data_IF_183623361404
#
_entry.id   IF_183623361404
#
_cell.length_a   1.000
_cell.length_b   1.000
_cell.length_c   1.000
_cell.angle_alpha   90.00
_cell.angle_beta   90.00
_cell.angle_gamma   90.00
#
_symmetry.space_group_name_H-M   'P 1'
#
loop_
_entity.id
_entity.type
_entity.pdbx_description
1 polymer ?
#
# COMPACT_ATOMS: atom_id res chain seq x y z
N UNK A 1 -0.38 -44.15 1.99
CA UNK A 1 0.07 -43.04 1.95
C UNK A 1 -0.87 -41.88 2.18
N UNK A 2 -0.42 -40.93 3.07
CA UNK A 2 -1.82 -40.13 3.37
C UNK A 2 -1.95 -39.13 2.64
N UNK A 3 -3.40 -38.38 2.29
CA UNK A 3 -3.10 -37.41 0.76
C UNK A 3 -2.45 -35.99 1.69
N UNK A 4 -1.77 -35.31 0.67
CA UNK A 4 -1.11 -34.43 1.09
C UNK A 4 -2.32 -33.23 0.54
N UNK A 5 -1.96 -32.31 1.68
CA UNK A 5 -3.22 -31.05 1.99
C UNK A 5 -2.16 -30.05 1.17
N UNK A 6 -2.81 -28.79 0.71
CA UNK A 6 -2.38 -27.58 0.32
C UNK A 6 -2.88 -26.27 0.60
N UNK A 7 -2.01 -25.24 0.96
CA UNK A 7 -2.61 -23.98 1.80
C UNK A 7 -1.92 -22.87 1.25
N UNK A 8 -2.18 -21.92 1.72
CA UNK A 8 -1.82 -20.64 1.47
C UNK A 8 -1.48 -20.33 3.09
N UNK A 9 -0.11 -19.53 2.58
CA UNK A 9 0.33 -19.38 3.55
C UNK A 9 0.47 -17.52 3.82
N UNK A 10 0.16 -16.78 4.32
CA UNK A 10 0.31 -15.67 4.20
C UNK A 10 1.42 -14.86 5.56
N UNK A 11 2.29 -14.30 4.78
CA UNK A 11 3.63 -13.68 6.03
C UNK A 11 3.14 -12.22 6.37
N UNK A 12 3.89 -11.39 6.99
CA UNK A 12 4.05 -10.34 6.92
C UNK A 12 4.92 -9.47 6.09
N UNK A 13 4.18 -8.57 5.36
CA UNK A 13 5.35 -8.19 4.37
C UNK A 13 6.20 -6.90 4.60
N UNK A 14 5.99 -6.64 5.94
CA UNK A 14 6.70 -5.71 6.76
C UNK A 14 8.21 -5.75 6.85
N UNK A 15 8.27 -7.32 6.67
CA UNK A 15 9.47 -7.90 7.45
C UNK A 15 10.28 -9.37 6.40
N UNK A 16 9.82 -8.96 4.97
CA UNK A 16 10.37 -10.28 4.02
C UNK A 16 11.71 -10.44 3.91
N UNK A 17 12.52 -9.84 4.34
CA UNK A 17 14.32 -9.83 4.16
C UNK A 17 14.46 -11.09 5.44
N UNK A 18 13.80 -10.87 6.42
CA UNK A 18 14.21 -11.70 7.65
C UNK A 18 13.08 -12.74 7.86
N UNK A 19 11.76 -12.39 7.12
CA UNK A 19 11.21 -13.90 6.96
C UNK A 19 11.29 -14.95 5.92
N UNK A 20 12.62 -14.23 4.65
CA UNK A 20 12.57 -15.13 3.65
C UNK A 20 14.55 -15.86 3.88
N UNK A 21 14.70 -14.83 4.70
CA UNK A 21 16.26 -15.83 6.06
C UNK A 21 15.56 -16.76 7.07
N UNK A 22 14.41 -16.41 7.62
CA UNK A 22 14.27 -17.80 8.64
C UNK A 22 13.74 -19.32 7.90
N UNK A 23 12.79 -18.85 6.94
CA UNK A 23 12.58 -20.08 6.11
C UNK A 23 14.02 -20.42 5.29
N UNK A 24 14.61 -20.12 5.18
CA UNK A 24 16.05 -20.88 4.94
C UNK A 24 16.50 -21.68 5.83
N UNK A 25 16.60 -21.44 6.82
CA UNK A 25 16.92 -22.01 8.05
C UNK A 25 15.66 -23.15 8.43
N UNK A 26 14.78 -23.04 7.90
CA UNK A 26 13.75 -24.13 8.31
C UNK A 26 12.49 -23.64 8.99
N UNK A 27 12.56 -22.32 9.17
CA UNK A 27 11.52 -21.86 10.55
C UNK A 27 10.54 -20.65 9.56
N UNK A 28 8.95 -21.03 9.29
CA UNK A 28 8.40 -20.50 8.94
C UNK A 28 7.35 -19.68 9.82
N UNK A 29 7.85 -18.26 9.96
CA UNK A 29 7.48 -17.94 11.23
C UNK A 29 6.02 -16.86 10.97
N UNK A 30 5.64 -16.43 11.30
CA UNK A 30 4.38 -15.09 11.51
C UNK A 30 4.39 -14.48 12.69
N UNK A 31 4.21 -13.10 12.00
CA UNK A 31 3.75 -11.95 13.33
C UNK A 31 2.18 -12.36 14.17
N UNK A 32 2.02 -11.99 15.15
CA UNK A 32 1.22 -11.62 16.17
C UNK A 32 1.83 -12.77 17.49
N UNK A 33 3.21 -12.79 17.46
CA UNK A 33 3.57 -13.50 18.54
C UNK A 33 4.86 -12.17 19.21
N UNK A 34 4.35 -11.32 19.64
CA UNK A 34 4.88 -10.33 20.60
C UNK A 34 5.19 -10.04 21.67
N UNK A 35 4.26 -11.17 22.64
CA UNK A 35 3.64 -11.65 24.44
C UNK A 35 4.21 -13.10 23.95
N UNK A 36 4.65 -13.51 25.26
CA UNK A 36 4.80 -14.91 25.47
C UNK A 36 3.42 -15.08 26.02
N UNK A 37 2.28 -14.43 26.15
CA UNK A 37 0.81 -14.71 26.71
C UNK A 37 0.26 -15.44 25.30
N UNK A 38 0.88 -14.99 24.47
CA UNK A 38 0.14 -15.53 22.53
C UNK A 38 0.50 -16.84 22.14
N UNK A 39 1.54 -17.45 23.10
CA UNK A 39 1.72 -18.60 22.74
C UNK A 39 0.25 -19.50 22.35
N UNK A 40 0.26 -20.27 21.50
CA UNK A 40 -0.79 -20.56 21.25
C UNK A 40 -1.30 -21.83 21.45
N UNK A 41 0.15 -22.52 22.45
CA UNK A 41 -0.16 -24.31 23.28
C UNK A 41 -0.91 -23.72 24.85
N UNK A 42 -0.41 -22.56 25.33
CA UNK A 42 -0.79 -21.88 25.98
C UNK A 42 -1.37 -20.74 26.42
N UNK A 43 -2.19 -20.18 25.27
CA UNK A 43 -2.56 -18.84 25.01
C UNK A 43 -3.20 -18.33 26.35
N UNK A 44 -3.39 -17.03 26.55
CA UNK A 44 -3.97 -16.33 27.95
C UNK A 44 -4.33 -14.74 26.89
N UNK A 45 -4.04 -14.65 26.12
CA UNK A 45 -3.98 -13.37 25.28
C UNK A 45 -4.33 -13.57 24.21
N UNK A 46 -5.20 -13.36 23.11
CA UNK A 46 -5.50 -13.88 21.94
C UNK A 46 -4.72 -12.71 20.73
N UNK A 47 -5.62 -11.64 21.14
CA UNK A 47 -5.31 -10.37 20.07
C UNK A 47 -4.81 -10.47 18.52
N UNK A 48 -6.02 -11.43 17.82
CA UNK A 48 -5.47 -12.23 16.89
C UNK A 48 -4.72 -13.46 16.63
N UNK A 49 -3.29 -13.39 17.65
CA UNK A 49 -2.48 -14.74 17.42
C UNK A 49 -3.60 -16.14 17.05
N UNK A 50 -4.97 -16.53 18.24
CA UNK A 50 -5.33 -17.09 18.14
C UNK A 50 -5.87 -17.69 16.66
N UNK A 51 -6.22 -16.75 16.02
CA UNK A 51 -6.42 -17.39 14.35
C UNK A 51 -5.46 -18.17 13.44
N UNK A 52 -3.79 -18.35 14.19
CA UNK A 52 -2.84 -19.24 13.97
C UNK A 52 -3.15 -20.63 14.64
N UNK A 53 -3.84 -20.86 15.45
CA UNK A 53 -4.03 -22.21 16.06
C UNK A 53 -4.80 -23.27 14.31
N UNK A 54 -5.45 -22.59 13.54
CA UNK A 54 -6.13 -23.57 12.91
C UNK A 54 -5.03 -24.09 11.96
N UNK A 55 -4.38 -22.80 12.12
CA UNK A 55 -2.90 -23.54 10.88
C UNK A 55 -2.33 -24.61 11.55
N UNK A 56 -2.18 -24.19 12.66
CA UNK A 56 -1.15 -25.07 13.56
C UNK A 56 -1.70 -26.65 14.10
N UNK A 57 -3.22 -26.76 14.03
CA UNK A 57 -3.65 -28.23 14.13
C UNK A 57 -4.20 -28.71 12.81
N UNK A 58 -4.15 -28.06 12.00
CA UNK A 58 -4.38 -28.92 10.63
C UNK A 58 -3.30 -29.10 9.62
N UNK A 59 -1.95 -28.35 9.66
CA UNK A 59 -1.02 -28.54 8.84
C UNK A 59 -0.44 -29.80 9.04
N UNK A 60 0.15 -30.72 8.36
CA UNK A 60 0.58 -32.01 8.49
C UNK A 60 1.93 -31.79 7.99
N UNK A 61 2.94 -32.70 8.66
CA UNK A 61 4.17 -33.23 7.77
C UNK A 61 3.63 -33.80 6.06
N UNK A 62 4.36 -33.51 4.80
CA UNK A 62 4.53 -33.09 3.90
C UNK A 62 3.59 -32.85 3.01
N UNK A 63 2.82 -31.66 3.88
CA UNK A 63 1.79 -30.52 3.46
C UNK A 63 2.45 -29.62 2.34
N UNK A 64 1.68 -29.11 1.65
CA UNK A 64 2.59 -28.09 0.69
C UNK A 64 1.78 -26.65 1.15
N UNK A 65 2.80 -25.65 1.02
CA UNK A 65 2.42 -24.33 1.45
C UNK A 65 3.21 -23.37 0.63
N UNK A 66 2.00 -22.24 0.22
CA UNK A 66 2.20 -21.24 -1.16
C UNK A 66 2.46 -20.10 -0.36
N UNK A 67 3.43 -19.56 -0.33
CA UNK A 67 3.59 -18.33 0.78
C UNK A 67 3.82 -17.17 -0.58
N UNK A 68 2.83 -15.80 -0.21
CA UNK A 68 3.02 -15.13 -1.49
C UNK A 68 3.73 -14.12 -0.78
N UNK A 69 4.54 -13.28 -1.59
CA UNK A 69 5.09 -12.02 -1.72
C UNK A 69 6.57 -12.42 -0.94
N UNK A 70 6.82 -13.67 -1.35
CA UNK A 70 8.37 -13.82 -0.62
C UNK A 70 9.15 -14.59 -2.00
N UNK A 71 10.58 -14.11 -2.41
CA UNK A 71 10.93 -13.08 -1.92
C UNK A 71 10.58 -11.53 -1.51
N UNK A 72 9.44 -11.47 -2.77
CA UNK A 72 9.20 -10.08 -3.48
C UNK A 72 7.87 -9.87 -3.94
N UNK A 73 7.36 -9.08 -4.17
CA UNK A 73 6.08 -9.11 -4.67
C UNK A 73 5.35 -9.48 -5.61
N UNK A 74 6.68 -9.93 -6.47
CA UNK A 74 5.75 -10.80 -7.80
C UNK A 74 6.11 -12.23 -7.71
N UNK A 75 7.09 -12.80 -7.06
CA UNK A 75 6.94 -14.31 -6.36
C UNK A 75 6.11 -14.71 -5.20
N UNK A 76 5.58 -16.15 -5.33
CA UNK A 76 5.39 -17.03 -4.42
C UNK A 76 6.36 -17.99 -4.19
N UNK A 77 6.47 -18.27 -2.79
CA UNK A 77 7.31 -19.43 -2.19
C UNK A 77 6.66 -20.70 -1.99
N UNK A 78 6.89 -21.62 -2.50
CA UNK A 78 6.40 -22.69 -2.66
C UNK A 78 7.39 -23.55 -1.39
N UNK A 79 6.41 -24.12 0.00
CA UNK A 79 7.71 -24.47 1.03
C UNK A 79 6.76 -26.35 1.20
N UNK A 80 7.08 -27.02 1.92
CA UNK A 80 7.19 -28.23 2.55
C UNK A 80 6.94 -28.37 4.10
N UNK A 81 5.82 -28.88 4.79
CA UNK A 81 5.46 -28.76 6.16
C UNK A 81 6.22 -29.97 6.83
N UNK A 82 7.72 -29.46 7.61
CA UNK A 82 8.27 -30.76 7.65
C UNK A 82 8.20 -31.78 8.95
N UNK A 83 7.15 -31.00 9.82
CA UNK A 83 6.65 -32.28 10.40
C UNK A 83 4.80 -31.54 10.75
N UNK A 84 4.59 -32.18 11.72
CA UNK A 84 2.65 -32.18 12.37
C UNK A 84 3.29 -30.94 13.31
N UNK A 85 2.52 -29.90 12.20
CA UNK A 85 2.91 -28.22 13.56
C UNK A 85 2.42 -28.49 15.13
N UNK A 86 1.27 -29.45 14.89
CA UNK A 86 0.61 -29.74 16.55
C UNK A 86 1.52 -29.94 17.64
N UNK A 87 3.12 -30.59 16.79
CA UNK A 87 3.81 -31.45 17.64
C UNK A 87 4.93 -30.67 17.86
N UNK A 88 5.16 -29.74 16.75
CA UNK A 88 6.58 -29.35 16.19
C UNK A 88 6.45 -28.07 16.42
N UNK A 89 5.28 -27.36 16.37
CA UNK A 89 4.96 -25.73 17.15
C UNK A 89 6.53 -25.35 17.64
N UNK A 90 6.96 -24.14 17.79
CA UNK A 90 7.72 -23.17 18.90
C UNK A 90 7.14 -21.88 19.25
N UNK A 91 7.63 -21.33 19.92
CA UNK A 91 7.22 -20.21 20.48
C UNK A 91 8.43 -19.25 21.32
N UNK A 92 8.93 -18.61 20.15
CA UNK A 92 10.15 -18.31 20.42
C UNK A 92 10.22 -16.50 19.82
N UNK A 93 10.13 -15.43 20.68
CA UNK A 93 9.86 -14.01 20.06
C UNK A 93 11.39 -13.48 19.63
N UNK A 94 11.54 -13.00 18.95
CA UNK A 94 12.57 -12.46 17.91
C UNK A 94 13.31 -11.41 18.81
N UNK A 95 14.61 -11.53 19.17
CA UNK A 95 14.76 -10.17 20.03
C UNK A 95 15.24 -9.06 19.41
N UNK A 96 15.55 -9.05 18.32
CA UNK A 96 15.92 -8.00 17.39
C UNK A 96 14.31 -7.35 16.47
N UNK A 97 13.67 -8.26 16.43
CA UNK A 97 12.40 -7.68 15.53
C UNK A 97 11.46 -7.14 16.93
N UNK A 98 11.24 -7.92 18.28
CA UNK A 98 10.16 -7.48 19.24
C UNK A 98 8.89 -8.33 18.54
N UNK A 99 8.54 -9.11 17.76
CA UNK A 99 7.45 -9.88 17.37
C UNK A 99 8.25 -11.44 16.48
N UNK A 100 6.87 -12.10 15.82
CA UNK A 100 7.30 -12.96 15.17
C UNK A 100 7.34 -14.20 15.68
N UNK A 101 7.01 -14.62 17.14
CA UNK A 101 7.21 -15.85 18.01
C UNK A 101 6.76 -17.14 17.52
N UNK A 102 5.90 -16.77 16.86
CA UNK A 102 5.30 -17.65 16.47
C UNK A 102 6.29 -18.79 15.06
N UNK A 103 6.51 -20.46 15.63
CA UNK A 103 7.82 -20.38 14.28
C UNK A 103 7.39 -21.77 14.17
N UNK A 104 6.69 -22.14 12.32
CA UNK A 104 6.39 -23.16 12.15
C UNK A 104 7.23 -24.27 11.40
N UNK A 105 7.38 -25.49 11.68
CA UNK A 105 8.94 -26.06 10.65
C UNK A 105 7.94 -26.27 9.35
N UNK A 106 9.39 -25.76 8.64
CA UNK A 106 9.03 -26.16 6.86
C UNK A 106 9.93 -25.84 6.68
N UNK A 107 10.58 -26.35 5.07
CA UNK A 107 11.24 -25.91 4.34
C UNK A 107 11.22 -25.60 3.10
N UNK A 108 12.01 -24.74 2.64
CA UNK A 108 12.01 -24.32 1.19
C UNK A 108 11.26 -25.29 0.07
N UNK A 109 11.04 -25.31 -0.83
CA UNK A 109 11.25 -26.25 -2.14
C UNK A 109 11.58 -24.96 -3.28
N UNK A 110 11.17 -24.35 -3.76
CA UNK A 110 11.36 -23.61 -4.73
C UNK A 110 10.49 -21.99 -4.61
N UNK A 111 10.44 -20.85 -5.48
CA UNK A 111 10.03 -19.95 -6.15
C UNK A 111 9.62 -20.12 -7.59
N UNK A 112 8.19 -19.25 -7.49
CA UNK A 112 8.29 -18.91 -9.26
C UNK A 112 7.62 -17.38 -9.48
N UNK A 113 7.55 -17.07 -10.28
CA UNK A 113 6.56 -15.74 -10.40
C UNK A 113 5.50 -16.15 -10.64
N UNK A 114 3.97 -15.04 -10.30
CA UNK A 114 3.00 -15.12 -10.15
C UNK A 114 2.11 -15.52 -11.57
N UNK A 115 3.02 -14.55 -12.68
CA UNK A 115 2.87 -14.07 -14.14
C UNK A 115 2.96 -15.57 -14.78
N UNK A 116 4.23 -16.25 -14.29
CA UNK A 116 4.75 -16.63 -14.90
C UNK A 116 3.39 -17.70 -15.79
N UNK A 117 4.08 -18.41 -16.95
CA UNK A 117 2.71 -18.86 -17.95
C UNK A 117 2.61 -20.47 -17.62
N UNK A 118 3.26 -21.12 -16.64
CA UNK A 118 3.70 -21.90 -15.90
C UNK A 118 2.18 -22.27 -14.88
N UNK A 119 1.80 -21.09 -14.59
CA UNK A 119 0.75 -20.47 -13.40
C UNK A 119 -0.27 -20.49 -13.69
N UNK A 120 -1.38 -21.58 -13.66
CA UNK A 120 -2.60 -21.85 -13.60
C UNK A 120 -3.61 -20.37 -13.08
N UNK A 121 -4.59 -19.90 -13.83
CA UNK A 121 -5.56 -19.38 -13.50
C UNK A 121 -6.50 -19.86 -12.01
N UNK A 122 -6.22 -20.81 -11.82
CA UNK A 122 -6.80 -21.31 -10.41
C UNK A 122 -5.69 -20.93 -9.32
N UNK A 123 -4.91 -20.70 -9.50
CA UNK A 123 -3.63 -20.30 -8.30
C UNK A 123 -3.54 -18.98 -8.24
N UNK A 124 -3.66 -18.34 -9.93
CA UNK A 124 -3.99 -16.45 -9.72
C UNK A 124 -5.08 -16.39 -8.83
N UNK A 125 -6.06 -16.74 -9.18
CA UNK A 125 -7.42 -17.09 -8.08
C UNK A 125 -7.50 -16.72 -6.85
N UNK A 126 -6.68 -18.20 -6.73
CA UNK A 126 -6.60 -18.14 -5.24
C UNK A 126 -5.75 -17.18 -4.62
N UNK A 127 -4.33 -17.05 -4.99
CA UNK A 127 -3.91 -15.46 -4.72
C UNK A 127 -4.40 -14.64 -4.05
N UNK A 128 -5.57 -14.06 -4.63
CA UNK A 128 -6.65 -12.86 -4.36
C UNK A 128 -7.14 -12.92 -3.57
N UNK A 129 -7.06 -14.06 -2.40
CA UNK A 129 -8.87 -13.98 -1.53
C UNK A 129 -7.39 -13.54 -0.28
N UNK A 130 -8.55 -12.36 0.32
CA UNK A 130 -7.71 -11.71 1.57
C UNK A 130 -7.56 -12.51 2.48
N UNK A 131 -7.63 -14.05 2.82
CA UNK A 131 -7.50 -14.69 3.73
C UNK A 131 -6.11 -14.57 4.72
N UNK A 132 -5.82 -15.08 5.77
CA UNK A 132 -4.36 -14.77 6.14
C UNK A 132 -3.69 -16.53 5.89
N UNK A 133 -4.90 -17.87 5.91
CA UNK A 133 -4.16 -18.94 5.45
C UNK A 133 -5.89 -19.54 4.93
N UNK A 134 -5.52 -20.01 4.26
CA UNK A 134 -6.85 -21.19 3.49
C UNK A 134 -6.32 -22.57 2.74
N UNK A 135 -7.27 -23.64 2.38
CA UNK A 135 -6.81 -25.03 2.40
C UNK A 135 -6.95 -24.51 0.86
N UNK A 136 -6.17 -24.46 -0.18
CA UNK A 136 -6.15 -24.69 -1.66
C UNK A 136 -6.27 -26.68 -2.64
N UNK A 137 -6.74 -27.33 -1.94
CA UNK A 137 -6.50 -28.63 -2.30
C UNK A 137 -7.20 -28.77 -3.98
N UNK A 138 -8.48 -28.14 -4.13
CA UNK A 138 -8.50 -27.90 -5.45
C UNK A 138 -7.46 -27.62 -6.63
N UNK A 139 -6.44 -27.11 -6.16
CA UNK A 139 -5.66 -26.50 -7.12
C UNK A 139 -4.19 -27.46 -7.44
N UNK A 140 -4.19 -28.51 -6.41
CA UNK A 140 -3.01 -30.08 -6.24
C UNK A 140 -2.71 -29.42 -7.74
N UNK A 141 -2.97 -30.08 -8.81
CA UNK A 141 -2.48 -30.70 -10.16
C UNK A 141 -1.85 -29.10 -10.28
N UNK A 142 -2.15 -27.74 -10.44
CA UNK A 142 -1.49 -26.63 -10.86
C UNK A 142 -0.81 -26.93 -10.03
N UNK A 143 -0.30 -27.15 -8.68
CA UNK A 143 0.98 -27.03 -7.81
C UNK A 143 2.08 -28.08 -8.11
N UNK A 144 1.35 -29.36 -8.68
CA UNK A 144 2.45 -30.12 -9.00
C UNK A 144 2.92 -29.73 -10.31
N UNK A 145 2.53 -29.24 -11.91
CA UNK A 145 2.91 -28.95 -12.87
C UNK A 145 3.89 -27.42 -12.54
N UNK A 146 4.10 -26.76 -11.25
CA UNK A 146 4.59 -25.33 -10.74
C UNK A 146 5.94 -26.39 -10.28
N UNK A 147 5.69 -27.17 -9.49
CA UNK A 147 6.65 -28.21 -9.11
C UNK A 147 7.73 -28.94 -9.67
N UNK A 148 6.71 -29.61 -10.98
CA UNK A 148 7.54 -30.35 -12.19
C UNK A 148 8.22 -29.54 -12.95
N UNK A 149 7.73 -28.14 -13.45
CA UNK A 149 8.16 -27.58 -14.05
C UNK A 149 9.88 -27.13 -14.21
N UNK A 150 9.90 -27.22 -15.27
CA UNK A 150 11.75 -26.20 -15.27
C UNK A 150 12.19 -25.36 -14.81
N UNK A 151 13.15 -25.15 -13.52
CA UNK A 151 13.36 -23.45 -13.25
C UNK A 151 13.60 -22.44 -14.00
N UNK A 152 13.96 -22.15 -15.00
CA UNK A 152 13.61 -21.20 -16.19
C UNK A 152 12.07 -20.79 -16.68
N UNK A 153 11.81 -22.09 -16.66
CA UNK A 153 9.75 -21.99 -17.10
C UNK A 153 8.98 -21.29 -16.03
N UNK A 154 9.47 -21.39 -14.70
CA UNK A 154 8.90 -20.65 -13.03
C UNK A 154 9.43 -19.31 -13.18
N UNK A 155 10.28 -18.96 -13.99
CA UNK A 155 10.99 -17.86 -13.45
C UNK A 155 10.49 -16.69 -14.43
N UNK A 156 10.30 -17.26 -15.49
CA UNK A 156 10.33 -16.03 -17.25
C UNK A 156 8.80 -15.16 -16.48
N UNK A 157 9.18 -14.02 -16.15
CA UNK A 157 8.59 -12.89 -16.73
C UNK A 157 9.81 -12.11 -18.12
N UNK A 158 8.65 -11.84 -18.54
CA UNK A 158 9.55 -11.11 -20.11
C UNK A 158 10.72 -10.36 -19.46
N UNK A 159 11.68 -10.44 -20.14
CA UNK A 159 13.65 -9.72 -20.47
C UNK A 159 14.05 -9.83 -19.33
N UNK A 160 15.43 -9.67 -19.51
CA UNK A 160 16.41 -9.25 -18.92
C UNK A 160 16.90 -7.65 -18.13
N UNK A 161 16.06 -7.29 -19.25
CA UNK A 161 16.17 -5.39 -18.85
C UNK A 161 15.60 -5.06 -17.81
N UNK A 162 14.64 -6.06 -17.31
CA UNK A 162 14.39 -5.94 -16.10
C UNK A 162 15.16 -6.32 -14.62
N UNK A 163 16.02 -7.14 -14.74
CA UNK A 163 16.99 -7.62 -13.90
C UNK A 163 18.34 -6.14 -13.11
N UNK A 164 18.28 -5.52 -14.22
CA UNK A 164 19.60 -4.81 -14.20
C UNK A 164 18.12 -3.60 -13.85
N UNK A 165 17.00 -3.02 -13.84
CA UNK A 165 16.32 -1.65 -13.34
C UNK A 165 15.92 -2.15 -12.30
N UNK A 166 15.40 -3.67 -12.26
CA UNK A 166 15.12 -3.87 -10.29
C UNK A 166 16.35 -4.25 -9.29
N UNK A 167 17.65 -4.57 -10.09
CA UNK A 167 18.70 -4.11 -9.27
C UNK A 167 19.30 -2.59 -8.64
N UNK A 168 19.14 -1.82 -9.73
CA UNK A 168 19.15 -0.44 -9.58
C UNK A 168 18.06 0.02 -8.63
N UNK A 169 17.14 0.33 -9.13
CA UNK A 169 15.88 0.27 -8.32
C UNK A 169 15.78 -0.11 -6.49
N UNK A 170 16.31 -1.16 -6.36
CA UNK A 170 16.62 -2.48 -5.16
C UNK A 170 17.35 -1.29 -4.49
N UNK A 171 18.72 -1.14 -5.08
CA UNK A 171 19.81 -0.76 -4.47
C UNK A 171 19.72 1.13 -4.43
N UNK A 172 18.86 1.25 -5.05
CA UNK A 172 18.20 3.12 -4.82
C UNK A 172 17.37 2.79 -3.96
N UNK A 173 16.17 2.19 -3.93
CA UNK A 173 15.66 2.14 -2.84
C UNK A 173 15.80 1.93 -1.43
N UNK A 174 17.03 1.18 -0.72
CA UNK A 174 17.58 0.59 0.05
C UNK A 174 18.45 1.73 0.63
N UNK A 175 18.79 2.76 -0.08
CA UNK A 175 20.24 3.89 -0.18
C UNK A 175 18.74 4.95 -0.07
N UNK A 176 17.83 5.04 -0.15
CA UNK A 176 17.18 6.21 -0.69
C UNK A 176 16.04 6.67 0.84
N UNK A 177 16.34 7.64 1.54
CA UNK A 177 16.05 8.36 2.55
C UNK A 177 14.79 9.07 2.42
N UNK A 178 13.51 8.28 2.44
CA UNK A 178 12.16 8.85 1.43
C UNK A 178 11.59 10.05 2.68
N UNK A 179 12.17 9.94 4.23
CA UNK A 179 11.90 11.09 5.35
C UNK A 179 12.81 12.29 4.82
N UNK A 180 14.20 12.16 4.32
CA UNK A 180 15.60 13.05 3.90
C UNK A 180 14.76 14.09 3.09
N UNK A 181 14.65 13.29 1.69
CA UNK A 181 14.02 13.31 0.81
C UNK A 181 12.63 14.10 0.75
N UNK A 182 11.69 13.94 1.50
CA UNK A 182 10.66 14.69 1.27
C UNK A 182 10.54 16.08 2.47
N UNK A 183 11.30 16.20 3.61
CA UNK A 183 11.72 16.82 4.02
C UNK A 183 12.42 18.02 2.98
N UNK A 184 13.73 17.83 2.15
CA UNK A 184 14.27 18.32 1.30
C UNK A 184 13.08 19.11 0.22
N UNK A 185 12.33 18.32 -0.38
CA UNK A 185 11.53 18.78 -1.31
C UNK A 185 10.43 20.01 -0.60
N UNK A 186 10.25 19.67 0.45
CA UNK A 186 8.87 20.69 0.93
C UNK A 186 9.58 22.15 1.89
N UNK A 187 10.79 22.03 2.05
CA UNK A 187 11.34 22.84 2.27
C UNK A 187 11.89 23.70 0.80
N UNK A 188 12.36 23.08 -0.27
CA UNK A 188 12.94 23.57 -1.57
C UNK A 188 11.48 24.32 -2.19
N UNK A 189 10.38 24.14 -2.34
CA UNK A 189 8.81 24.63 -2.88
C UNK A 189 8.17 25.70 -2.04
N UNK A 190 8.68 25.68 -0.18
CA UNK A 190 8.31 26.97 0.13
C UNK A 190 9.46 27.70 -0.24
N UNK A 191 10.43 27.42 -0.04
CA UNK A 191 11.34 28.57 -0.87
C UNK A 191 11.40 29.11 -1.91
N UNK A 192 10.59 28.21 -2.87
CA UNK A 192 10.93 29.11 -4.40
C UNK A 192 9.21 29.40 -5.09
N UNK A 193 8.19 29.08 -4.32
CA UNK A 193 6.84 29.56 -4.60
C UNK A 193 5.91 30.15 -3.64
N UNK A 194 5.47 31.35 -4.08
CA UNK A 194 4.40 32.15 -3.10
C UNK A 194 3.68 32.14 -3.69
N UNK A 195 2.52 32.41 -2.52
CA UNK A 195 1.06 32.58 -3.18
C UNK A 195 0.44 31.66 -4.34
N UNK A 196 -0.13 32.81 -5.41
CA UNK A 196 -0.70 31.81 -6.60
C UNK A 196 0.27 31.02 -7.14
N UNK A 197 1.46 30.81 -7.09
CA UNK A 197 2.28 29.97 -7.65
C UNK A 197 2.35 28.62 -6.93
N UNK A 198 1.67 28.62 -5.86
CA UNK A 198 1.19 27.62 -5.59
C UNK A 198 0.36 26.61 -6.40
N UNK A 199 -0.62 27.20 -6.82
CA UNK A 199 -1.66 26.39 -7.54
C UNK A 199 -1.04 26.49 -9.05
N UNK A 200 0.04 26.79 -9.28
CA UNK A 200 0.52 26.24 -10.81
C UNK A 200 1.48 24.74 -10.15
N UNK A 201 2.33 25.11 -9.34
CA UNK A 201 3.28 23.91 -8.93
C UNK A 201 2.08 22.89 -8.21
N UNK A 202 0.92 22.88 -7.97
CA UNK A 202 0.41 21.83 -7.71
C UNK A 202 -0.52 21.03 -8.63
N UNK A 203 -1.00 22.44 -9.62
CA UNK A 203 -1.75 21.72 -10.53
C UNK A 203 -0.38 20.84 -11.39
N UNK A 204 0.71 20.82 -12.02
CA UNK A 204 1.61 20.14 -12.27
C UNK A 204 1.65 18.99 -11.82
N UNK A 205 1.94 18.89 -10.54
CA UNK A 205 2.50 17.84 -9.70
C UNK A 205 0.95 17.17 -9.60
N UNK A 206 -0.09 17.49 -9.35
CA UNK A 206 -1.65 16.70 -9.53
C UNK A 206 -1.52 15.80 -10.64
N UNK A 207 -1.71 16.67 -12.31
CA UNK A 207 -1.35 16.27 -13.23
C UNK A 207 -0.56 14.87 -13.59
N UNK A 208 0.82 15.34 -13.33
CA UNK A 208 1.78 14.09 -13.38
C UNK A 208 1.03 12.72 -12.21
N UNK A 209 0.45 13.19 -10.70
CA UNK A 209 -0.22 12.18 -10.34
C UNK A 209 -0.94 11.21 -10.83
N UNK A 210 -1.92 12.18 -11.71
CA UNK A 210 -3.62 11.60 -11.77
C UNK A 210 -3.90 11.65 -13.26
N UNK A 211 -2.72 11.31 -14.07
CA UNK A 211 -3.21 11.34 -15.53
C UNK A 211 -4.03 11.33 -16.29
N UNK A 212 -5.19 10.62 -15.23
CA UNK A 212 -6.77 10.33 -16.09
C UNK A 212 -7.67 11.40 -15.69
N UNK A 213 -7.05 12.49 -15.06
CA UNK A 213 -8.11 13.19 -14.27
C UNK A 213 -7.77 14.69 -15.37
N UNK A 214 -8.58 15.74 -15.40
CA UNK A 214 -8.45 17.10 -15.97
C UNK A 214 -8.36 17.79 -14.71
N UNK A 215 -7.33 18.51 -14.82
CA UNK A 215 -6.65 18.88 -13.77
C UNK A 215 -6.31 20.42 -13.99
N UNK A 216 -7.36 21.50 -13.83
CA UNK A 216 -7.17 23.00 -14.25
C UNK A 216 -7.28 24.28 -13.02
N UNK A 217 -6.17 24.96 -13.18
CA UNK A 217 -6.02 26.71 -12.75
C UNK A 217 -7.11 26.88 -12.93
N UNK A 218 -8.45 27.15 -11.93
CA UNK A 218 -9.08 28.16 -12.48
C UNK A 218 -9.22 29.48 -11.13
N UNK A 219 -8.18 29.47 -10.40
CA UNK A 219 -7.84 31.01 -9.22
C UNK A 219 -7.63 32.17 -9.98
N UNK A 220 -7.68 33.30 -9.88
CA UNK A 220 -7.43 34.46 -10.31
C UNK A 220 -8.59 35.29 -10.04
N UNK A 221 -8.99 36.41 -10.61
CA UNK A 221 -10.13 37.23 -10.75
C UNK A 221 -11.61 36.73 -10.13
N UNK A 222 -11.81 35.73 -10.98
CA UNK A 222 -12.75 35.09 -11.00
C UNK A 222 -13.09 34.31 -9.92
N UNK A 223 -11.84 33.90 -9.41
CA UNK A 223 -12.37 33.03 -7.65
C UNK A 223 -12.78 33.83 -6.51
N UNK A 224 -12.99 35.26 -6.70
CA UNK A 224 -14.42 35.90 -5.90
C UNK A 224 -15.63 35.03 -5.76
N UNK A 225 -16.09 34.52 -7.25
CA UNK A 225 -17.48 34.45 -7.61
C UNK A 225 -17.45 32.81 -7.43
N UNK A 226 -16.48 31.96 -7.60
CA UNK A 226 -16.47 30.33 -7.24
C UNK A 226 -15.25 29.88 -6.18
N UNK A 227 -14.97 30.63 -5.21
CA UNK A 227 -14.09 30.28 -4.35
C UNK A 227 -12.88 28.90 -4.40
N UNK A 228 -12.52 28.82 -5.70
CA UNK A 228 -11.75 27.50 -6.11
C UNK A 228 -10.59 27.89 -6.85
N UNK A 229 -9.49 27.52 -6.34
CA UNK A 229 -8.42 28.00 -7.58
C UNK A 229 -7.66 26.73 -8.12
N UNK A 230 -7.67 25.47 -7.98
CA UNK A 230 -7.89 23.86 -9.11
C UNK A 230 -9.35 23.56 -8.72
N UNK A 231 -9.42 23.20 -10.03
CA UNK A 231 -10.98 22.12 -10.40
C UNK A 231 -10.42 20.90 -10.88
N UNK A 232 -10.41 19.55 -10.07
CA UNK A 232 -10.48 18.43 -10.48
C UNK A 232 -11.55 17.95 -11.32
N UNK A 233 -11.48 17.56 -12.47
CA UNK A 233 -12.77 16.96 -13.57
C UNK A 233 -12.59 15.82 -13.28
N UNK A 234 -13.87 15.23 -12.89
CA UNK A 234 -13.82 13.24 -13.17
C UNK A 234 -15.34 13.13 -14.21
N UNK A 235 -14.90 12.11 -14.83
CA UNK A 235 -16.08 11.33 -15.63
C UNK A 235 -17.09 11.22 -14.65
N UNK A 236 -18.52 11.56 -14.67
CA UNK A 236 -19.73 10.69 -14.08
C UNK A 236 -20.00 9.64 -14.57
N UNK A 237 -20.50 8.88 -13.87
CA UNK A 237 -21.42 7.65 -13.99
C UNK A 237 -22.50 7.44 -15.02
N UNK A 238 -22.71 9.08 -15.43
CA UNK A 238 -24.31 8.78 -16.94
C UNK A 238 -23.24 9.49 -17.49
N UNK A 239 -23.25 9.62 -18.68
CA UNK A 239 -22.77 10.32 -19.95
C UNK A 239 -22.62 11.61 -19.77
N UNK A 240 -23.77 12.21 -19.10
CA UNK A 240 -24.07 13.85 -19.27
C UNK A 240 -23.53 14.50 -18.09
N UNK A 241 -23.10 13.13 -16.73
CA UNK A 241 -22.65 14.05 -15.58
C UNK A 241 -21.29 13.86 -15.23
N UNK A 242 -21.08 15.20 -14.98
CA UNK A 242 -19.32 15.56 -14.92
C UNK A 242 -19.00 15.62 -13.04
N UNK A 243 -18.26 15.36 -12.58
CA UNK A 243 -18.20 15.54 -11.05
C UNK A 243 -16.57 16.32 -10.99
N UNK A 244 -16.71 16.65 -10.34
CA UNK A 244 -15.57 17.87 -9.53
C UNK A 244 -15.23 17.20 -8.08
N UNK A 245 -13.93 18.16 -8.30
CA UNK A 245 -13.48 18.13 -6.96
C UNK A 245 -12.69 19.60 -7.27
N UNK A 246 -13.30 20.74 -5.74
CA UNK A 246 -12.98 22.23 -5.58
C UNK A 246 -11.48 22.25 -4.72
N UNK A 247 -10.75 22.92 -5.11
CA UNK A 247 -9.51 23.17 -4.12
C UNK A 247 -9.33 24.36 -4.12
N UNK A 248 -9.36 24.89 -2.58
CA UNK A 248 -8.64 26.21 -2.71
C UNK A 248 -6.79 26.05 -1.95
N UNK A 249 -6.37 26.70 -2.15
CA UNK A 249 -4.68 27.07 -1.77
C UNK A 249 -4.75 27.97 -0.97
N UNK A 250 -4.24 28.35 0.08
CA UNK A 250 -3.92 29.43 1.29
C UNK A 250 -2.36 29.12 1.72
N UNK A 251 -1.75 30.12 1.06
CA UNK A 251 0.12 30.28 1.52
C UNK A 251 0.33 31.28 2.84
N UNK A 252 -0.39 30.37 4.08
CA UNK A 252 -0.24 30.79 5.15
C UNK A 252 0.14 30.04 6.50
N UNK A 253 1.58 30.82 6.95
CA UNK A 253 1.50 30.50 8.51
C UNK A 253 0.57 30.63 9.78
N UNK A 254 0.64 29.84 10.41
CA UNK A 254 0.03 29.58 11.63
C UNK A 254 -1.75 29.68 11.90
N UNK A 255 -2.12 30.94 12.39
CA UNK A 255 -3.67 30.78 12.36
C UNK A 255 -4.26 30.88 10.84
N UNK A 256 -4.74 30.34 10.36
CA UNK A 256 -6.12 30.39 9.30
C UNK A 256 -7.71 30.85 9.70
N UNK A 257 -8.17 32.01 8.92
CA UNK A 257 -9.37 32.50 9.42
C UNK A 257 -10.43 31.30 8.81
N UNK A 258 -11.66 31.31 9.47
CA UNK A 258 -13.12 30.42 9.16
C UNK A 258 -13.65 31.06 7.71
N UNK A 259 -12.90 32.04 7.04
CA UNK A 259 -13.26 32.80 5.84
C UNK A 259 -12.92 32.26 4.51
N UNK A 260 -12.47 31.03 5.12
CA UNK A 260 -11.84 30.06 3.84
C UNK A 260 -12.77 29.05 3.85
N UNK A 261 -13.93 28.76 4.84
CA UNK A 261 -15.01 27.67 4.36
C UNK A 261 -15.88 28.78 3.74
N UNK A 262 -16.16 29.89 3.78
CA UNK A 262 -17.09 30.62 3.04
C UNK A 262 -16.61 30.73 1.87
N UNK A 263 -15.05 31.39 1.67
CA UNK A 263 -14.73 31.00 0.24
C UNK A 263 -15.38 29.94 -0.32
N UNK A 264 -15.08 28.92 -0.32
CA UNK A 264 -14.75 27.45 -0.90
C UNK A 264 -16.33 27.09 -0.97
N UNK A 265 -17.19 26.99 -0.28
CA UNK A 265 -18.65 26.71 -0.71
C UNK A 265 -19.40 27.11 -1.94
N UNK A 266 -18.76 28.60 -2.13
CA UNK A 266 -19.10 29.34 -3.18
C UNK A 266 -19.26 28.35 -4.41
N UNK A 267 -17.95 27.15 -4.24
CA UNK A 267 -17.85 25.97 -5.22
C UNK A 267 -19.48 25.63 -5.80
N UNK A 268 -20.26 24.69 -4.78
CA UNK A 268 -21.43 24.29 -4.90
C UNK A 268 -21.93 24.80 -6.16
N UNK A 269 -22.45 25.78 -5.68
CA UNK A 269 -23.51 26.49 -6.50
C UNK A 269 -22.79 27.10 -8.13
N UNK A 270 -21.89 27.44 -8.12
CA UNK A 270 -21.23 27.69 -9.28
C UNK A 270 -20.69 27.01 -10.43
N UNK A 271 -20.11 25.89 -9.68
CA UNK A 271 -19.76 24.61 -10.57
C UNK A 271 -20.86 23.54 -10.69
N UNK A 272 -22.28 23.59 -9.85
CA UNK A 272 -23.64 22.85 -10.48
C UNK A 272 -24.03 23.58 -11.46
N UNK A 273 -24.29 25.38 -11.93
CA UNK A 273 -24.52 25.85 -12.82
C UNK A 273 -23.99 25.77 -14.16
N UNK A 274 -22.84 25.37 -14.26
CA UNK A 274 -21.86 25.08 -14.88
C UNK A 274 -21.31 23.49 -15.77
N UNK A 275 -22.45 22.62 -14.94
CA UNK A 275 -23.39 21.10 -14.96
C UNK A 275 -22.05 20.51 -14.46
N UNK A 276 -21.48 20.83 -13.47
CA UNK A 276 -20.54 19.92 -12.71
C UNK A 276 -21.19 19.65 -11.30
N UNK A 277 -21.24 18.39 -10.70
CA UNK A 277 -21.77 18.04 -9.42
C UNK A 277 -20.01 17.87 -8.73
N UNK A 278 -20.44 18.75 -7.96
CA UNK A 278 -18.84 19.03 -7.12
C UNK A 278 -19.23 18.03 -5.56
N UNK A 279 -18.02 17.04 -5.95
CA UNK A 279 -18.26 15.83 -4.54
C UNK A 279 -17.57 16.25 -3.48
N UNK A 280 -16.54 16.87 -3.55
CA UNK A 280 -15.51 16.87 -2.68
C UNK A 280 -15.05 18.25 -3.35
N UNK A 281 -14.63 19.44 -1.37
CA UNK A 281 -14.11 20.37 -1.29
C UNK A 281 -12.99 20.51 -0.58
N UNK A 282 -11.68 20.75 -1.23
CA UNK A 282 -10.38 20.80 -0.36
C UNK A 282 -9.60 21.95 0.06
N UNK A 283 -9.38 22.42 1.07
CA UNK A 283 -8.26 23.23 1.10
C UNK A 283 -7.07 22.68 1.62
N UNK A 284 -6.08 23.51 0.82
CA UNK A 284 -4.66 22.99 0.86
C UNK A 284 -3.79 23.97 1.80
N UNK A 285 -3.41 23.84 2.73
CA UNK A 285 -2.68 25.16 3.40
C UNK A 285 -1.31 24.79 3.46
N UNK A 286 -0.49 26.04 3.28
CA UNK A 286 0.83 25.37 2.60
C UNK A 286 2.02 25.25 4.17
N UNK A 287 1.53 26.09 4.79
CA UNK A 287 2.83 25.97 6.24
C UNK A 287 2.54 26.18 7.29
N UNK A 288 0.53 26.18 7.49
CA UNK A 288 -0.19 26.06 8.75
C UNK A 288 0.09 24.94 9.50
N UNK A 289 0.57 24.30 10.52
CA UNK A 289 0.19 23.58 11.18
C UNK A 289 -1.04 23.25 11.42
N UNK A 290 -1.60 21.76 12.00
CA UNK A 290 -3.18 21.53 12.20
C UNK A 290 -3.20 22.04 13.70
N UNK A 291 -2.53 21.34 14.38
CA UNK A 291 -2.67 21.80 15.73
C UNK A 291 -2.88 23.08 16.33
N UNK A 292 -2.66 24.22 15.34
CA UNK A 292 -2.77 25.64 15.68
C UNK A 292 -4.03 25.97 14.95
N UNK A 293 -5.15 25.14 14.38
CA UNK A 293 -6.12 25.35 13.15
C UNK A 293 -7.27 24.54 13.70
N UNK A 294 -7.00 23.44 14.63
CA UNK A 294 -8.09 22.45 14.97
C UNK A 294 -9.74 22.79 14.59
N UNK A 295 -10.37 24.22 15.06
CA UNK A 295 -11.45 24.61 14.95
C UNK A 295 -11.88 24.29 13.20
N UNK A 296 -10.62 24.59 12.67
CA UNK A 296 -11.82 24.18 10.63
C UNK A 296 -11.43 22.88 10.12
N UNK A 297 -11.58 21.89 10.97
CA UNK A 297 -11.71 20.76 11.38
C UNK A 297 -13.48 20.29 12.24
N UNK A 298 -13.75 21.13 13.00
CA UNK A 298 -15.19 21.19 13.24
C UNK A 298 -16.47 21.87 12.45
N UNK A 299 -15.60 22.50 11.24
CA UNK A 299 -16.77 22.67 10.13
C UNK A 299 -18.00 21.66 9.74
N UNK A 300 -18.91 21.98 9.46
CA UNK A 300 -20.22 21.18 9.19
C UNK A 300 -20.63 20.73 7.80
N UNK A 301 -19.70 21.20 6.77
CA UNK A 301 -19.88 21.79 5.69
C UNK A 301 -19.30 20.98 4.34
N UNK A 302 -18.15 19.95 5.36
CA UNK A 302 -17.64 18.15 4.97
C UNK A 302 -16.41 18.35 3.92
N UNK A 303 -15.61 20.07 4.47
CA UNK A 303 -14.33 20.41 3.47
C UNK A 303 -13.75 19.93 4.46
N UNK A 304 -12.74 19.42 3.23
CA UNK A 304 -11.27 18.72 4.30
C UNK A 304 -9.94 19.41 4.40
N UNK A 305 -9.63 19.76 5.22
CA UNK A 305 -8.65 20.61 5.34
C UNK A 305 -7.12 19.82 5.56
N UNK A 306 -5.99 19.53 4.40
CA UNK A 306 -4.60 19.65 4.31
C UNK A 306 -3.43 20.43 4.93
N UNK A 307 -3.13 20.37 5.47
CA UNK A 307 -2.33 21.29 6.66
C UNK A 307 -0.50 20.83 6.08
N UNK A 308 0.57 21.73 6.24
CA UNK A 308 1.69 21.68 6.42
C UNK A 308 2.06 20.17 6.28
N UNK A 309 2.23 19.15 7.04
CA UNK A 309 2.46 17.81 7.15
C UNK A 309 1.50 17.16 5.99
N UNK A 310 0.13 17.32 5.40
CA UNK A 310 -0.53 17.08 4.28
C UNK A 310 -0.27 17.01 3.21
N UNK A 311 0.20 18.29 3.12
CA UNK A 311 1.05 18.71 1.84
C UNK A 311 2.73 18.49 1.57
N UNK A 312 3.42 18.36 3.33
CA UNK A 312 4.48 17.34 2.72
C UNK A 312 4.31 16.08 2.08
N UNK A 313 3.57 15.69 2.50
CA UNK A 313 3.00 13.83 2.23
C UNK A 313 2.71 14.04 0.87
N UNK A 314 1.61 14.81 0.40
CA UNK A 314 1.10 15.01 -1.25
C UNK A 314 2.81 15.46 -1.87
N UNK A 315 3.44 16.62 -1.49
CA UNK A 315 4.65 16.69 -2.28
C UNK A 315 5.75 15.59 -2.70
N UNK A 316 6.21 14.65 -1.18
CA UNK A 316 6.45 13.20 -1.96
C UNK A 316 6.22 12.66 -2.24
N UNK A 317 4.61 12.30 -2.65
CA UNK A 317 4.03 11.56 -3.43
C UNK A 317 4.20 12.07 -4.93
N UNK A 318 4.09 13.57 -5.28
CA UNK A 318 4.46 14.33 -6.83
C UNK A 318 6.16 13.61 -7.14
N UNK A 319 6.76 14.30 -5.71
CA UNK A 319 8.48 13.74 -6.33
C UNK A 319 8.90 12.97 -6.53
N UNK A 320 8.18 11.66 -5.72
CA UNK A 320 8.69 10.21 -6.17
C UNK A 320 8.10 10.10 -7.63
N UNK A 321 6.89 10.38 -8.41
CA UNK A 321 6.49 10.44 -9.52
C UNK A 321 6.99 10.82 -10.48
N UNK A 322 8.06 11.77 -10.06
CA UNK A 322 8.85 12.44 -11.19
C UNK A 322 10.57 11.54 -11.44
N UNK A 323 10.65 10.82 -9.93
CA UNK A 323 11.57 9.82 -10.33
C UNK A 323 11.70 8.88 -10.65
N UNK A 324 10.74 8.20 -10.85
CA UNK A 324 9.94 6.94 -11.43
C UNK A 324 10.05 6.00 -10.45
N UNK A 325 9.51 6.54 -8.99
CA UNK A 325 9.48 5.56 -7.59
C UNK A 325 7.47 5.87 -7.58
N UNK A 326 7.05 4.59 -7.86
CA UNK A 326 5.45 3.95 -7.60
C UNK A 326 5.45 3.64 -6.59
N UNK A 327 4.41 4.41 -5.69
CA UNK A 327 4.31 4.16 -4.14
C UNK A 327 2.40 2.69 -4.62
N UNK A 328 3.28 1.52 -4.01
CA UNK A 328 2.11 0.34 -4.09
C UNK A 328 0.97 0.81 -3.88
N UNK A 329 0.02 2.15 -3.89
CA UNK A 329 -1.26 1.88 -3.93
C UNK A 329 -2.12 2.23 -5.32
N UNK A 330 -1.40 2.75 -5.93
CA UNK A 330 -1.95 3.12 -7.78
C UNK A 330 -1.58 2.13 -8.27
N UNK A 331 -2.76 1.20 -8.58
CA UNK A 331 -3.36 0.42 -9.47
C UNK A 331 -4.56 -0.39 -9.26
#
# INVERSE_FOLDING_TARGET
MRERNYWVFRIDTRAIDYLDTELNEGRLRQGWGWDKRQNLTCMTIDEGAGRNRVIMERVKKDDILLIPRLPDWNYVTIAEATADWDQEYRFEIDKDQSDYGHIFPAKRIRSFVRSSSVVDSCIRKTLRVPSRFWNINHCSQAIAKILDAKQEETQIEGFYENRMERTLSRSFLKNFDEKQFGEEVYEQMNNQFEGFEWEYALVYGLERLFPCYEIERVGGRAEKEHGTDILVKLPGILPESRYAIAIQVKDYEGFVRDSVIEQINKADSFWSDEGLTVIDKIVIITKAPKDSNLHLLENTDGIRFFFAADLKNLLLSIGKSFIGIQDSKTK
#
